data_IF_848117782536
#
_entry.id   IF_848117782536
#
_cell.length_a   1.000
_cell.length_b   1.000
_cell.length_c   1.000
_cell.angle_alpha   90.00
_cell.angle_beta   90.00
_cell.angle_gamma   90.00
#
_symmetry.space_group_name_H-M   'P 1'
#
loop_
_entity.id
_entity.type
_entity.pdbx_description
1 polymer ?
#
# COMPACT_ATOMS: atom_id res chain seq x y z
N UNK A 1 21.39 -2.25 -7.65
CA UNK A 1 20.09 -3.37 -7.59
C UNK A 1 18.78 -2.49 -6.44
N UNK A 2 18.18 -1.79 -6.90
CA UNK A 2 17.14 -1.52 -5.71
C UNK A 2 16.75 -3.18 -5.00
N UNK A 3 17.26 -2.93 -3.71
CA UNK A 3 16.49 -3.96 -2.78
C UNK A 3 15.16 -3.32 -1.84
N UNK A 4 14.07 -3.91 -3.31
CA UNK A 4 12.91 -3.65 -2.78
C UNK A 4 12.73 -4.84 -1.88
N UNK A 5 13.12 -5.73 -1.33
CA UNK A 5 12.62 -6.68 -0.11
C UNK A 5 13.43 -6.09 0.79
N UNK A 6 13.10 -6.22 1.87
CA UNK A 6 13.03 -5.26 3.37
C UNK A 6 12.42 -5.09 4.37
N UNK A 7 12.77 -5.00 5.43
CA UNK A 7 12.43 -4.37 6.66
C UNK A 7 12.05 -3.00 6.46
N UNK A 8 10.86 -2.45 6.96
CA UNK A 8 10.66 -1.55 6.45
C UNK A 8 8.91 -0.50 7.66
N UNK A 9 9.90 0.23 8.51
CA UNK A 9 9.48 0.70 9.84
C UNK A 9 8.45 1.91 9.19
N UNK A 10 7.04 2.05 9.42
CA UNK A 10 6.00 3.48 9.16
C UNK A 10 6.77 4.55 10.32
N UNK A 11 7.14 5.29 9.01
CA UNK A 11 8.01 6.35 10.24
C UNK A 11 6.43 7.84 10.42
N UNK A 12 5.97 7.74 8.80
CA UNK A 12 4.88 9.10 8.75
C UNK A 12 3.67 8.81 8.00
N UNK A 13 2.98 9.27 8.14
CA UNK A 13 1.64 8.94 7.20
C UNK A 13 1.26 10.42 6.86
N UNK A 14 0.60 10.55 5.80
CA UNK A 14 -0.15 12.09 5.22
C UNK A 14 -1.30 11.95 4.49
N UNK A 15 -2.71 12.19 4.97
CA UNK A 15 -3.57 11.94 4.31
C UNK A 15 -4.23 10.84 3.68
N UNK A 16 -3.57 9.61 4.79
CA UNK A 16 -4.42 7.79 5.01
C UNK A 16 -5.41 8.36 5.44
N UNK A 17 -5.72 9.08 6.65
CA UNK A 17 -6.96 8.90 7.59
C UNK A 17 -8.31 9.05 6.63
N UNK A 18 -7.57 10.98 5.54
CA UNK A 18 -9.11 11.39 4.90
C UNK A 18 -9.27 10.23 3.76
N UNK A 19 -8.40 9.55 3.41
CA UNK A 19 -8.32 8.57 2.05
C UNK A 19 -9.35 8.04 2.74
N UNK A 20 -9.23 6.70 3.82
CA UNK A 20 -9.44 5.85 4.08
C UNK A 20 -11.25 6.21 4.48
N UNK A 21 -10.99 7.45 5.25
CA UNK A 21 -12.35 7.66 5.89
C UNK A 21 -13.29 8.56 4.32
N UNK A 22 -12.74 8.76 3.89
CA UNK A 22 -13.40 9.29 2.38
C UNK A 22 -14.12 7.59 1.38
N UNK A 23 -13.54 6.87 1.11
CA UNK A 23 -13.60 5.26 0.74
C UNK A 23 -14.85 5.00 1.98
N UNK A 24 -15.09 5.54 3.27
CA UNK A 24 -15.90 4.83 3.99
C UNK A 24 -15.49 4.01 4.90
N UNK A 25 -14.64 3.98 4.92
CA UNK A 25 -13.80 3.10 6.52
C UNK A 25 -14.16 3.88 7.86
N UNK A 26 -14.54 3.00 8.67
CA UNK A 26 -15.12 3.70 10.08
C UNK A 26 -13.44 3.81 10.61
N UNK A 27 -13.26 5.09 11.62
CA UNK A 27 -11.93 5.69 12.11
C UNK A 27 -11.40 4.84 12.75
N UNK A 28 -11.88 3.80 13.49
CA UNK A 28 -10.84 2.61 14.40
C UNK A 28 -10.28 1.77 12.97
N UNK A 29 -10.57 1.59 12.36
CA UNK A 29 -9.74 0.17 11.70
C UNK A 29 -9.01 1.98 11.00
N UNK A 30 -8.88 2.62 10.70
CA UNK A 30 -7.97 3.92 10.00
C UNK A 30 -7.18 4.15 11.20
N UNK A 31 -7.19 4.10 12.78
CA UNK A 31 -6.46 4.16 13.73
C UNK A 31 -5.88 2.69 13.93
N UNK A 32 -6.34 1.54 13.97
CA UNK A 32 -5.22 0.21 13.85
C UNK A 32 -4.40 0.52 12.66
N UNK A 33 -5.06 1.02 11.62
CA UNK A 33 -3.94 0.83 10.45
C UNK A 33 -2.92 2.06 10.13
N UNK A 34 -2.99 3.07 11.00
CA UNK A 34 -2.32 4.11 11.21
C UNK A 34 -1.27 4.29 12.46
N UNK A 35 -1.51 2.96 12.90
CA UNK A 35 -0.89 2.60 14.15
C UNK A 35 0.95 3.40 14.38
N UNK A 36 0.81 3.97 14.88
CA UNK A 36 2.78 4.28 14.55
C UNK A 36 3.65 3.57 15.26
N UNK A 37 4.59 2.67 14.07
CA UNK A 37 5.31 1.36 14.69
C UNK A 37 5.09 0.52 13.95
N UNK A 38 4.06 0.29 13.11
CA UNK A 38 4.20 -0.93 12.60
C UNK A 38 5.07 -1.24 11.61
N UNK A 39 5.62 -2.09 11.58
CA UNK A 39 7.45 -2.50 10.58
C UNK A 39 6.34 -3.31 9.95
N UNK A 40 6.78 -3.03 8.12
CA UNK A 40 6.05 -4.03 7.03
C UNK A 40 7.41 -4.54 6.85
N UNK A 41 7.46 -5.64 6.46
CA UNK A 41 8.74 -6.45 5.96
C UNK A 41 7.93 -7.23 4.58
N UNK A 42 8.50 -6.57 3.63
CA UNK A 42 8.78 -6.79 1.76
C UNK A 42 9.14 -7.45 1.74
N UNK A 43 8.84 -8.92 1.02
CA UNK A 43 9.12 -9.81 0.74
C UNK A 43 9.02 -10.34 -0.94
N UNK A 44 9.70 -9.81 -1.85
CA UNK A 44 10.11 -9.91 -3.27
C UNK A 44 10.60 -11.54 -3.98
N UNK A 45 9.62 -11.82 -4.40
CA UNK A 45 9.78 -13.28 -4.90
C UNK A 45 9.55 -12.88 -6.64
N UNK A 46 10.71 -12.70 -7.55
CA UNK A 46 10.53 -12.02 -8.49
C UNK A 46 8.96 -11.45 -8.90
N UNK A 47 8.06 -12.04 -9.20
CA UNK A 47 6.79 -11.01 -9.40
C UNK A 47 6.13 -10.90 -8.06
N UNK A 48 5.88 -11.67 -7.27
CA UNK A 48 5.62 -11.22 -5.97
C UNK A 48 5.88 -10.77 -4.87
N UNK A 49 4.82 -9.87 -5.04
CA UNK A 49 5.06 -9.18 -3.45
C UNK A 49 4.38 -9.43 -2.37
N UNK A 50 4.98 -10.11 -1.10
CA UNK A 50 4.28 -10.18 0.21
C UNK A 50 4.98 -8.79 1.13
N UNK A 51 3.52 -8.58 1.46
CA UNK A 51 3.72 -7.01 2.56
C UNK A 51 3.17 -7.98 3.66
N UNK A 52 4.13 -7.87 4.68
CA UNK A 52 3.92 -8.48 6.00
C UNK A 52 3.77 -7.28 7.19
N UNK A 53 3.06 -7.05 7.09
CA UNK A 53 2.68 -5.75 8.61
C UNK A 53 3.08 -6.94 9.87
N UNK A 54 3.72 -6.36 10.72
CA UNK A 54 3.91 -6.83 12.06
C UNK A 54 2.57 -6.66 12.93
N UNK A 55 1.62 -6.15 12.49
CA UNK A 55 0.48 -6.09 13.24
C UNK A 55 -0.14 -6.97 12.91
N UNK A 56 0.24 -8.70 11.90
CA UNK A 56 -0.95 -9.55 11.46
C UNK A 56 -1.22 -9.60 10.16
N UNK A 57 -1.76 -8.32 9.77
CA UNK A 57 -1.84 -8.18 8.60
C UNK A 57 -0.64 -8.48 7.20
N UNK A 58 -0.84 -9.70 6.45
CA UNK A 58 -0.38 -9.48 5.47
C UNK A 58 -1.30 -9.38 4.54
N UNK A 59 -0.49 -8.71 3.31
CA UNK A 59 -1.18 -8.54 1.78
C UNK A 59 0.42 -9.16 0.51
N UNK A 60 -0.62 -9.63 -0.15
CA UNK A 60 0.25 -10.28 -1.66
C UNK A 60 -0.65 -10.00 -2.26
N UNK A 61 0.82 -9.37 -3.09
CA UNK A 61 0.33 -8.36 -4.58
C UNK A 61 1.36 -8.94 -5.72
N UNK A 62 0.97 -9.18 -7.05
CA UNK A 62 1.77 -9.95 -8.30
C UNK A 62 2.11 -8.81 -9.29
N UNK A 63 2.96 -8.82 -9.61
CA UNK A 63 3.37 -7.72 -10.51
C UNK A 63 3.20 -8.27 -12.26
N UNK A 64 2.60 -7.70 -12.92
CA UNK A 64 1.89 -7.98 -14.11
C UNK A 64 0.71 -9.01 -14.00
N UNK A 65 0.05 -8.86 -13.01
CA UNK A 65 -1.17 -9.78 -12.70
C UNK A 65 -2.48 -8.05 -11.67
N UNK A 66 -3.45 -9.05 -12.39
CA UNK A 66 -4.51 -8.30 -11.56
C UNK A 66 -4.89 -9.16 -10.22
N UNK A 67 -4.67 -8.38 -9.26
CA UNK A 67 -5.03 -9.36 -7.78
C UNK A 67 -6.30 -8.76 -7.20
N UNK A 68 -7.15 -9.76 -7.20
CA UNK A 68 -8.34 -8.88 -5.85
C UNK A 68 -7.94 -8.55 -4.70
N UNK A 69 -7.76 -7.85 -3.99
CA UNK A 69 -7.44 -7.46 -2.87
C UNK A 69 -8.74 -6.92 -2.03
N UNK A 70 -9.25 -7.61 -1.19
CA UNK A 70 -10.39 -6.79 -0.16
C UNK A 70 -9.60 -5.92 0.55
N UNK A 71 -10.16 -5.05 0.13
CA UNK A 71 -10.05 -3.33 1.46
C UNK A 71 -10.74 -3.93 2.65
N UNK A 72 -10.34 -4.80 2.96
CA UNK A 72 -10.79 -5.18 4.68
C UNK A 72 -11.42 -4.12 5.27
N UNK A 73 -10.80 -2.65 5.18
CA UNK A 73 -11.30 -1.64 5.83
C UNK A 73 -12.37 -1.28 5.39
N UNK A 74 -12.96 -1.50 4.37
CA UNK A 74 -14.53 -0.77 3.48
C UNK A 74 -14.81 -2.03 3.37
N UNK A 75 -14.23 -3.53 3.23
CA UNK A 75 -15.61 -4.81 2.84
C UNK A 75 -15.42 -4.83 1.59
N UNK A 76 -14.62 -3.61 0.69
CA UNK A 76 -14.78 -3.84 -0.49
C UNK A 76 -13.60 -4.56 -1.95
N UNK A 77 -14.11 -5.21 -2.82
CA UNK A 77 -13.52 -5.85 -3.51
C UNK A 77 -12.88 -5.22 -4.43
N UNK A 78 -11.12 -4.89 -4.59
CA UNK A 78 -10.79 -3.77 -5.48
C UNK A 78 -9.85 -4.52 -5.80
N UNK A 79 -9.87 -4.47 -7.33
CA UNK A 79 -8.66 -4.94 -8.59
C UNK A 79 -7.96 -3.95 -8.65
N UNK A 80 -6.34 -4.69 -8.12
CA UNK A 80 -4.90 -4.32 -8.41
C UNK A 80 -4.03 -4.78 -9.01
N UNK A 81 -3.53 -4.10 -9.81
CA UNK A 81 -2.40 -4.55 -11.31
C UNK A 81 -1.73 -3.38 -9.97
N UNK A 82 -0.64 -4.79 -10.85
CA UNK A 82 0.63 -4.14 -9.85
C UNK A 82 1.70 -4.22 -11.43
N UNK A 83 2.59 -2.85 -11.55
CA UNK A 83 3.36 -2.86 -12.29
C UNK A 83 5.15 -2.18 -11.99
N UNK A 84 5.66 -3.06 -12.52
CA UNK A 84 7.34 -2.38 -11.90
C UNK A 84 7.96 -1.67 -13.15
N UNK A 85 8.10 -0.40 -12.82
CA UNK A 85 8.75 0.74 -13.56
C UNK A 85 10.37 0.89 -12.84
N UNK A 86 11.36 0.04 -13.19
CA UNK A 86 12.75 0.15 -13.01
C UNK A 86 12.95 0.22 -10.99
N UNK A 87 12.60 1.23 -10.65
CA UNK A 87 12.56 1.39 -9.15
C UNK A 87 11.47 1.42 -8.57
N UNK A 88 10.35 2.09 -8.83
CA UNK A 88 9.05 2.41 -8.52
C UNK A 88 7.94 0.89 -9.02
N UNK A 89 7.16 1.08 -7.87
CA UNK A 89 6.52 0.14 -8.47
C UNK A 89 4.41 0.71 -7.85
N UNK A 90 4.32 0.73 -9.27
CA UNK A 90 2.79 1.11 -9.65
C UNK A 90 1.96 0.48 -9.31
N UNK A 91 0.77 0.23 -7.91
CA UNK A 91 0.09 -0.99 -8.29
C UNK A 91 -1.19 0.22 -8.53
N UNK A 92 -2.20 -0.11 -9.73
CA UNK A 92 -3.20 0.36 -10.38
C UNK A 92 -4.60 -0.15 -9.75
N UNK A 93 -5.21 0.19 -8.30
CA UNK A 93 -6.35 -0.66 -8.07
C UNK A 93 -7.48 -0.07 -8.92
N UNK A 94 -8.55 -0.44 -9.33
CA UNK A 94 -9.95 -0.12 -9.80
C UNK A 94 -11.25 -0.64 -8.81
N UNK A 95 -12.08 0.24 -8.31
CA UNK A 95 -12.68 -0.38 -7.24
C UNK A 95 -14.43 -0.73 -7.92
N UNK A 96 -15.30 -1.00 -8.02
CA UNK A 96 -16.52 -1.82 -8.45
C UNK A 96 -17.07 -0.75 -9.04
N UNK A 97 -17.23 0.24 -8.37
CA UNK A 97 -17.86 1.69 -7.95
C UNK A 97 -17.46 2.37 -9.50
N UNK A 98 -16.20 2.18 -10.45
CA UNK A 98 -15.71 2.21 -11.67
C UNK A 98 -14.86 3.69 -10.86
N UNK A 99 -14.37 3.90 -9.74
CA UNK A 99 -13.22 4.71 -9.32
C UNK A 99 -12.04 4.22 -9.86
N UNK A 100 -11.00 4.63 -10.04
CA UNK A 100 -9.68 3.97 -10.07
C UNK A 100 -9.17 5.23 -8.85
N UNK A 101 -8.03 3.40 -8.55
CA UNK A 101 -6.78 4.50 -7.21
C UNK A 101 -5.90 3.88 -7.84
N UNK A 102 -4.73 4.90 -7.50
CA UNK A 102 -3.23 4.49 -8.21
C UNK A 102 -2.59 4.61 -6.61
N UNK A 103 -1.70 3.30 -6.31
CA UNK A 103 -1.09 3.74 -5.64
C UNK A 103 0.73 3.16 -6.21
N UNK A 104 1.84 4.51 -5.82
CA UNK A 104 2.85 4.10 -6.16
C UNK A 104 3.61 4.20 -5.01
N UNK A 105 4.48 2.92 -5.12
CA UNK A 105 5.62 2.76 -3.81
C UNK A 105 6.89 3.07 -4.67
N UNK A 106 7.58 4.07 -4.30
CA UNK A 106 9.37 4.68 -5.28
C UNK A 106 10.00 4.52 -3.71
N UNK A 107 10.66 2.94 -4.33
CA UNK A 107 12.00 2.40 -3.42
C UNK A 107 13.11 3.43 -3.62
N UNK A 108 13.86 3.94 -2.34
CA UNK A 108 15.44 4.58 -2.03
C UNK A 108 15.82 4.11 -1.34
N UNK A 109 17.10 4.21 -0.64
CA UNK A 109 18.21 3.51 -0.43
C UNK A 109 18.05 3.41 1.29
N UNK A 110 17.30 4.51 1.75
CA UNK A 110 16.95 4.66 2.70
C UNK A 110 15.39 4.30 3.62
N UNK A 111 14.56 3.42 2.64
CA UNK A 111 13.27 3.37 2.63
C UNK A 111 12.29 3.39 1.69
N UNK A 112 10.98 3.66 1.34
CA UNK A 112 9.81 3.49 0.42
C UNK A 112 8.72 4.88 0.71
N UNK A 113 8.61 5.66 -0.15
CA UNK A 113 7.15 6.08 -0.52
C UNK A 113 5.87 5.82 -0.96
N UNK A 114 4.96 5.18 -0.22
CA UNK A 114 3.75 5.07 -0.47
C UNK A 114 2.79 5.91 -0.83
N UNK A 115 2.88 6.55 -2.17
CA UNK A 115 1.30 7.33 -2.12
C UNK A 115 0.23 6.32 -3.04
N UNK A 116 -1.04 6.93 -2.47
CA UNK A 116 -2.08 5.90 -2.50
C UNK A 116 -3.28 7.18 -2.95
N UNK A 117 -3.36 7.39 -4.33
CA UNK A 117 -4.73 8.34 -4.86
C UNK A 117 -5.83 7.14 -5.45
N UNK A 118 -7.20 8.11 -5.13
CA UNK A 118 -8.38 7.71 -5.32
C UNK A 118 -9.31 8.93 -5.73
N UNK A 119 -9.63 8.89 -6.89
CA UNK A 119 -10.11 9.89 -7.47
C UNK A 119 -9.63 11.57 -7.01
N UNK A 120 -10.34 12.29 -6.76
CA UNK A 120 -9.80 13.44 -6.04
C UNK A 120 -8.43 13.64 -4.98
N UNK A 121 -8.11 12.29 -3.87
CA UNK A 121 -7.83 12.06 -2.98
C UNK A 121 -6.39 11.67 -3.00
N UNK A 122 -5.59 11.95 -2.02
CA UNK A 122 -3.92 11.48 -2.89
C UNK A 122 -3.45 11.44 -0.61
N UNK A 123 -3.03 10.45 -0.49
CA UNK A 123 -2.57 9.73 0.70
C UNK A 123 -1.36 9.50 0.43
N UNK A 124 -0.39 9.72 1.36
CA UNK A 124 1.40 9.66 1.25
C UNK A 124 1.39 9.05 2.62
N UNK A 125 2.69 7.53 2.40
CA UNK A 125 2.97 6.96 3.39
C UNK A 125 4.38 6.60 3.30
N UNK A 126 5.65 7.92 4.72
CA UNK A 126 7.07 7.41 4.56
C UNK A 126 7.24 6.26 5.31
N UNK A 127 8.11 5.06 4.38
CA UNK A 127 8.44 4.33 5.44
C UNK A 127 10.08 4.34 5.52
N UNK A 128 10.69 4.15 6.43
CA UNK A 128 12.56 4.00 6.48
C UNK A 128 12.60 2.75 6.53
N UNK A 129 13.59 2.05 5.84
CA UNK A 129 14.59 0.79 6.00
C UNK A 129 14.99 0.90 7.29
N UNK A 130 14.97 -0.16 7.92
CA UNK A 130 15.44 -0.35 9.53
C UNK A 130 16.52 -1.61 9.69
#
# INVERSE_FOLDING_TARGET
MVQLAGTYKLEKNENFEEYLAALGVPQDSIKKANSPGVVYEIIVNGNKFTFKSSSGMNSTLIVNEEVEEVLGTVNMNIKSFTKLEGSKLVVNSELPDGRKGTRTYEFCDKGFVLTMCAGDMVAKRYFIRT
#
